data_IF_953104836347
#
_entry.id   IF_953104836347
#
_cell.length_a   1.000
_cell.length_b   1.000
_cell.length_c   1.000
_cell.angle_alpha   90.00
_cell.angle_beta   90.00
_cell.angle_gamma   90.00
#
_symmetry.space_group_name_H-M   'P 1'
#
loop_
_entity.id
_entity.type
_entity.pdbx_description
1 polymer ?
#
# COMPACT_ATOMS: atom_id res chain seq x y z
N UNK A 1 -34.91 23.82 -7.91
CA UNK A 1 -33.61 24.80 -8.20
C UNK A 1 -32.70 24.62 -6.55
N UNK A 2 -33.76 24.31 -5.46
CA UNK A 2 -32.37 24.01 -4.03
C UNK A 2 -31.80 22.00 -4.78
N UNK A 3 -32.00 21.72 -5.42
CA UNK A 3 -31.32 20.19 -6.07
C UNK A 3 -30.10 21.28 -6.78
N UNK A 4 -30.23 21.73 -7.94
CA UNK A 4 -29.52 22.17 -8.74
C UNK A 4 -28.34 22.78 -7.35
N UNK A 5 -28.28 23.71 -6.86
CA UNK A 5 -27.36 24.31 -6.01
C UNK A 5 -26.48 23.12 -5.30
N UNK A 6 -27.11 22.23 -4.63
CA UNK A 6 -26.77 20.98 -3.88
C UNK A 6 -25.66 20.08 -4.69
N UNK A 7 -26.13 19.82 -6.23
CA UNK A 7 -25.73 19.46 -6.86
C UNK A 7 -24.23 19.77 -7.33
N UNK A 8 -24.22 21.21 -7.44
CA UNK A 8 -23.31 22.00 -8.19
C UNK A 8 -22.26 21.89 -6.76
N UNK A 9 -22.32 22.25 -5.42
CA UNK A 9 -21.86 22.29 -4.09
C UNK A 9 -21.13 20.99 -4.14
N UNK A 10 -21.76 19.73 -4.47
CA UNK A 10 -20.86 18.53 -4.29
C UNK A 10 -20.11 18.27 -5.35
N UNK A 11 -20.27 18.80 -6.71
CA UNK A 11 -19.09 18.52 -7.90
C UNK A 11 -18.04 19.47 -7.48
N UNK A 12 -18.00 20.71 -6.89
CA UNK A 12 -16.84 21.32 -6.44
C UNK A 12 -16.36 20.84 -5.14
N UNK A 13 -16.86 20.12 -4.31
CA UNK A 13 -16.09 19.11 -3.26
C UNK A 13 -15.72 18.00 -3.86
N UNK A 14 -15.84 17.51 -4.89
CA UNK A 14 -15.03 16.33 -5.49
C UNK A 14 -13.68 16.82 -6.18
N UNK A 15 -14.02 17.99 -6.77
CA UNK A 15 -13.10 18.76 -7.66
C UNK A 15 -11.87 19.07 -6.04
N UNK A 16 -11.92 19.52 -5.64
CA UNK A 16 -11.30 20.00 -4.31
C UNK A 16 -10.37 18.89 -3.51
N UNK A 17 -10.73 17.90 -3.45
CA UNK A 17 -10.69 16.16 -3.23
C UNK A 17 -9.67 16.02 -4.14
N UNK A 18 -9.73 16.20 -5.11
CA UNK A 18 -8.74 15.36 -6.20
C UNK A 18 -7.85 16.39 -6.48
N UNK A 19 -7.52 17.40 -6.18
CA UNK A 19 -6.21 18.11 -6.20
C UNK A 19 -5.74 17.95 -4.68
N UNK A 20 -5.59 17.78 -3.42
CA UNK A 20 -5.10 17.35 -2.81
C UNK A 20 -4.55 16.02 -2.21
N UNK A 21 -5.12 15.27 -2.78
CA UNK A 21 -4.79 13.71 -2.56
C UNK A 21 -3.51 13.41 -3.32
N UNK A 22 -2.57 13.68 -4.36
CA UNK A 22 -1.62 12.94 -4.81
C UNK A 22 -0.73 13.50 -4.34
N UNK A 23 -0.56 14.22 -3.15
CA UNK A 23 0.62 14.40 -2.51
C UNK A 23 0.61 13.68 -1.14
N UNK A 24 -0.29 13.09 -0.50
CA UNK A 24 -0.58 12.79 0.59
C UNK A 24 -0.99 11.43 0.65
N UNK A 25 -1.06 10.34 0.01
CA UNK A 25 -1.30 8.72 -0.28
C UNK A 25 -0.62 7.62 0.95
N UNK A 26 0.33 8.43 1.79
CA UNK A 26 0.99 8.16 2.80
C UNK A 26 0.16 7.03 4.09
N UNK A 27 0.35 5.87 4.14
CA UNK A 27 -0.84 5.80 5.15
C UNK A 27 -0.35 4.21 5.33
N UNK A 28 -0.41 3.92 6.98
CA UNK A 28 0.17 2.62 7.09
C UNK A 28 -0.87 1.77 7.41
N UNK A 29 -0.50 0.33 6.90
CA UNK A 29 -1.59 -0.43 6.85
C UNK A 29 -0.88 -1.40 7.96
N UNK A 30 -0.08 -1.82 8.20
CA UNK A 30 0.72 -2.75 9.14
C UNK A 30 2.03 -2.60 9.20
N UNK A 31 2.52 -2.28 10.42
CA UNK A 31 3.76 -2.46 10.92
C UNK A 31 4.24 -0.86 10.86
N UNK A 32 5.86 -0.41 10.67
CA UNK A 32 6.34 0.50 10.18
C UNK A 32 6.73 0.49 8.89
N UNK A 33 6.31 -0.39 8.02
CA UNK A 33 7.09 -0.75 6.05
C UNK A 33 5.56 -1.01 5.63
N UNK A 34 4.31 -1.33 6.28
CA UNK A 34 3.83 -1.76 5.36
C UNK A 34 2.33 -0.96 4.85
N UNK A 35 2.25 -0.46 3.58
CA UNK A 35 1.11 0.48 3.47
C UNK A 35 1.91 1.18 2.17
N UNK A 36 1.11 2.20 1.44
CA UNK A 36 1.31 2.78 0.30
C UNK A 36 1.94 3.87 0.81
N UNK A 37 2.84 4.44 -0.11
CA UNK A 37 3.82 5.10 0.26
C UNK A 37 4.78 5.59 1.58
N UNK A 38 4.24 4.16 1.80
CA UNK A 38 4.22 4.35 3.81
C UNK A 38 5.58 3.35 3.97
N UNK A 39 7.02 4.13 5.16
CA UNK A 39 6.84 4.97 5.43
C UNK A 39 7.23 6.34 4.17
N UNK A 40 7.76 7.57 5.07
CA UNK A 40 7.93 8.51 4.39
C UNK A 40 9.25 8.39 4.00
N UNK A 41 10.22 8.82 2.86
CA UNK A 41 11.31 8.53 2.67
C UNK A 41 12.69 9.13 3.73
N UNK A 42 12.02 10.22 4.54
CA UNK A 42 13.47 10.44 5.39
C UNK A 42 13.16 9.84 7.17
N UNK A 43 12.29 7.95 6.88
CA UNK A 43 12.05 7.92 7.93
C UNK A 43 13.07 6.03 7.48
N UNK A 44 13.55 5.68 8.46
CA UNK A 44 14.16 3.94 8.83
C UNK A 44 13.69 3.53 9.88
N UNK A 45 12.72 3.14 10.17
CA UNK A 45 12.09 2.82 11.56
C UNK A 45 12.49 0.94 11.39
N UNK A 46 12.68 0.58 12.53
CA UNK A 46 13.20 -0.79 12.74
C UNK A 46 11.88 -1.87 12.36
N UNK A 47 11.91 -2.48 11.77
CA UNK A 47 11.09 -3.71 11.03
C UNK A 47 10.37 -4.36 12.40
N UNK A 48 9.18 -4.80 12.77
CA UNK A 48 8.57 -5.16 13.75
C UNK A 48 8.57 -6.48 13.80
N UNK A 49 8.52 -7.26 12.47
CA UNK A 49 8.29 -8.48 12.68
C UNK A 49 8.70 -8.82 11.31
N UNK A 50 8.71 -10.38 10.56
CA UNK A 50 9.12 -10.82 9.21
C UNK A 50 8.01 -10.25 8.22
N UNK A 51 6.89 -10.21 8.38
CA UNK A 51 6.18 -9.55 7.23
C UNK A 51 6.61 -8.08 7.06
N UNK A 52 6.93 -7.16 8.36
CA UNK A 52 7.06 -6.20 7.71
C UNK A 52 8.26 -5.58 7.14
N UNK A 53 9.60 -6.89 8.01
CA UNK A 53 10.76 -6.75 7.30
C UNK A 53 10.36 -7.16 5.69
N UNK A 54 9.51 -7.91 5.06
CA UNK A 54 8.94 -8.25 4.03
C UNK A 54 8.79 -6.64 2.64
N UNK A 55 8.09 -6.20 3.83
CA UNK A 55 7.70 -4.94 3.03
C UNK A 55 8.36 -3.62 3.17
N UNK A 56 9.71 -3.58 3.99
CA UNK A 56 10.72 -3.16 3.99
C UNK A 56 11.57 -3.44 2.66
N UNK A 57 11.56 -4.51 2.98
CA UNK A 57 12.65 -4.98 1.32
C UNK A 57 11.77 -4.49 -0.25
N UNK A 58 10.12 -4.63 0.05
CA UNK A 58 9.89 -4.28 -1.20
C UNK A 58 9.75 -2.91 -1.57
N UNK A 59 9.42 -1.93 -0.60
CA UNK A 59 9.82 -0.51 -0.65
C UNK A 59 11.08 -0.21 -1.00
N UNK A 60 12.18 -1.16 -0.48
CA UNK A 60 13.80 -0.87 -1.45
C UNK A 60 13.90 -0.85 -2.82
N UNK A 61 13.19 -2.25 -2.95
CA UNK A 61 12.43 -2.69 -4.34
C UNK A 61 12.49 -1.58 -5.29
N UNK A 62 11.24 -1.05 -4.56
CA UNK A 62 10.77 0.13 -5.63
C UNK A 62 11.52 1.40 -5.77
N UNK A 63 12.18 1.87 -4.66
CA UNK A 63 13.17 2.74 -4.84
C UNK A 63 14.21 2.74 -5.82
N UNK A 64 14.78 1.42 -6.09
CA UNK A 64 15.86 0.86 -6.73
C UNK A 64 14.95 1.12 -8.15
N UNK A 65 13.85 0.18 -8.52
CA UNK A 65 13.58 -0.12 -9.77
C UNK A 65 12.39 0.72 -9.68
N UNK A 66 11.60 1.50 -9.54
CA UNK A 66 10.22 2.26 -9.78
C UNK A 66 9.42 1.36 -8.77
N UNK A 67 8.33 2.42 -8.82
CA UNK A 67 6.73 1.96 -7.92
C UNK A 67 6.52 0.99 -9.66
N UNK A 68 5.58 -0.08 -8.84
CA UNK A 68 4.92 -1.00 -9.31
C UNK A 68 5.92 -2.25 -10.46
N UNK A 69 7.06 -1.91 -10.03
CA UNK A 69 7.83 -3.00 -10.80
C UNK A 69 7.81 -4.59 -10.27
N UNK A 70 6.91 -5.38 -11.20
CA UNK A 70 6.66 -6.47 -11.08
C UNK A 70 7.42 -7.38 -10.55
N UNK A 71 8.92 -7.43 -11.02
CA UNK A 71 9.96 -8.21 -9.75
C UNK A 71 9.52 -7.65 -8.50
N UNK A 72 9.41 -6.65 -8.54
CA UNK A 72 9.38 -6.06 -6.49
C UNK A 72 7.89 -6.67 -5.87
N UNK A 73 7.32 -7.16 -6.75
CA UNK A 73 5.83 -7.27 -6.36
C UNK A 73 6.03 -9.01 -6.33
N UNK A 74 6.38 -9.64 -7.22
CA UNK A 74 6.94 -10.77 -6.92
C UNK A 74 7.73 -11.46 -5.93
N UNK A 75 8.76 -10.83 -5.65
CA UNK A 75 9.86 -10.76 -4.62
C UNK A 75 9.39 -10.78 -3.20
N UNK A 76 7.88 -9.83 -3.31
CA UNK A 76 7.04 -9.47 -1.89
C UNK A 76 6.27 -10.81 -1.81
N UNK A 77 5.39 -10.91 -2.82
CA UNK A 77 4.68 -12.49 -2.66
C UNK A 77 5.57 -13.53 -2.18
N UNK A 78 6.69 -13.72 -3.07
CA UNK A 78 7.80 -14.95 -2.39
C UNK A 78 8.06 -15.06 -0.66
N UNK A 79 8.19 -14.33 -0.59
CA UNK A 79 8.93 -13.42 0.88
C UNK A 79 7.43 -14.06 1.80
N UNK A 80 6.84 -13.46 1.43
CA UNK A 80 5.19 -13.49 2.20
C UNK A 80 4.75 -14.84 2.60
N UNK A 81 5.24 -15.94 1.45
CA UNK A 81 4.45 -17.09 1.35
C UNK A 81 5.48 -18.20 2.39
N UNK A 82 7.13 -17.69 2.20
CA UNK A 82 8.15 -17.84 3.21
C UNK A 82 7.69 -18.17 4.51
N UNK A 83 7.25 -16.74 4.69
CA UNK A 83 6.45 -16.83 6.21
C UNK A 83 5.79 -17.31 6.92
N UNK A 84 6.15 -17.98 8.20
CA UNK A 84 5.47 -18.72 9.52
C UNK A 84 4.94 -17.07 10.24
N UNK A 85 3.83 -16.92 10.32
CA UNK A 85 3.37 -15.57 11.10
C UNK A 85 3.80 -16.01 12.87
N UNK A 86 3.93 -14.65 13.46
CA UNK A 86 3.99 -15.37 14.75
C UNK A 86 2.69 -14.76 15.92
N UNK A 87 2.34 -13.86 15.14
CA UNK A 87 1.15 -13.41 16.00
C UNK A 87 -0.54 -13.30 14.65
N UNK A 88 -1.44 -13.11 15.30
CA UNK A 88 -2.49 -12.99 14.56
C UNK A 88 -2.81 -12.11 13.36
N UNK A 89 -2.49 -10.46 14.13
CA UNK A 89 -2.48 -9.34 13.23
C UNK A 89 -1.07 -9.73 11.99
N UNK A 90 0.40 -10.26 12.29
CA UNK A 90 1.07 -10.69 10.87
C UNK A 90 0.76 -11.30 10.29
N UNK A 91 -0.41 -12.73 10.69
CA UNK A 91 -0.93 -13.81 10.09
C UNK A 91 -2.18 -12.79 9.13
N UNK A 92 -2.77 -12.11 9.99
CA UNK A 92 -3.88 -10.83 9.16
C UNK A 92 -3.22 -10.23 8.09
N UNK A 93 -2.05 -9.20 8.02
CA UNK A 93 -1.71 -8.54 7.40
C UNK A 93 -0.60 -9.13 6.39
N UNK A 94 -0.19 -10.49 6.40
CA UNK A 94 0.22 -11.35 5.09
C UNK A 94 -0.52 -11.78 4.24
N UNK A 95 -1.74 -11.97 4.74
CA UNK A 95 -2.78 -12.95 3.99
C UNK A 95 -3.64 -11.21 2.84
N UNK A 96 -3.50 -10.32 3.41
CA UNK A 96 -4.11 -8.54 2.86
C UNK A 96 -3.07 -8.74 2.14
N UNK A 97 -2.06 -8.60 2.02
CA UNK A 97 -0.89 -8.30 1.09
C UNK A 97 -0.68 -9.36 0.14
N UNK A 98 -1.03 -10.18 0.10
CA UNK A 98 -1.12 -11.42 -0.39
C UNK A 98 -2.28 -11.56 -1.31
N UNK A 99 -3.48 -11.11 -1.05
CA UNK A 99 -4.51 -10.75 -1.85
C UNK A 99 -4.44 -9.72 -2.91
N UNK A 100 -4.17 -8.51 -2.16
CA UNK A 100 -3.76 -7.12 -3.16
C UNK A 100 -2.76 -7.65 -4.11
N UNK A 101 -1.89 -8.68 -3.89
CA UNK A 101 -0.78 -8.57 -4.90
C UNK A 101 -1.15 -9.46 -6.03
N UNK A 102 -2.07 -10.62 -5.38
CA UNK A 102 -2.87 -11.67 -6.51
C UNK A 102 -3.68 -10.67 -7.45
N UNK A 103 -4.78 -10.30 -6.85
CA UNK A 103 -5.55 -9.00 -7.54
C UNK A 103 -5.26 -7.98 -8.74
N UNK A 104 -3.59 -7.62 -8.19
CA UNK A 104 -3.26 -7.05 -9.15
C UNK A 104 -2.84 -7.23 -10.46
N UNK A 105 -2.38 -9.45 -10.50
CA UNK A 105 -2.21 -9.71 -11.75
C UNK A 105 -3.32 -10.72 -12.40
N UNK A 106 -3.97 -10.67 -11.22
CA UNK A 106 -5.14 -11.99 -11.86
C UNK A 106 -6.00 -11.47 -13.05
N UNK A 107 -5.72 -10.26 -12.68
CA UNK A 107 -6.88 -9.15 -13.86
C UNK A 107 -6.82 -9.53 -15.63
N UNK A 108 -5.34 -10.09 -15.24
CA UNK A 108 -5.03 -9.92 -17.08
C UNK A 108 -5.28 -11.57 -17.44
N UNK A 109 -5.71 -12.47 -16.75
CA UNK A 109 -6.60 -13.68 -17.17
C UNK A 109 -7.91 -13.55 -17.51
#
# INVERSE_FOLDING_TARGET
>A
MKFLVLLFLLLNFSCAKTGLKEKNLSFPVYGNYCGPLYPVASMKPIAIDDVDNACKNHDRCYDLKGYFNQDCDMQLKNDLIAISPLSTEEDLAKRLILFYINSLYDINK
#
